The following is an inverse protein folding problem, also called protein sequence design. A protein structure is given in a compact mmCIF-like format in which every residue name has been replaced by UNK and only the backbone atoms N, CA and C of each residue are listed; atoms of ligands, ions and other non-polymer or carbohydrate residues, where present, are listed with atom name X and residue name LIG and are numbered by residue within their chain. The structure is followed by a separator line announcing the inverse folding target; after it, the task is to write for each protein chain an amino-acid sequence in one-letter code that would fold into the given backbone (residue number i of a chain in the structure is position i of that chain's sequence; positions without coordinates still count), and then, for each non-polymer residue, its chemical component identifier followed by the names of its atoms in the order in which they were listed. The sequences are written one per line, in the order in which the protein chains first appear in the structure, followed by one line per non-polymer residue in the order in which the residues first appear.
data_IF_804585861690
#
_entry.id   IF_804585861690
#
_cell.length_a   1.000
_cell.length_b   1.000
_cell.length_c   1.000
_cell.angle_alpha   90.00
_cell.angle_beta   90.00
_cell.angle_gamma   90.00
#
_symmetry.space_group_name_H-M   'P 1'
#
loop_
_entity.id
_entity.type
_entity.pdbx_description
1 polymer ?
#
# COMPACT_ATOMS: atom_id res chain seq x y z
N UNK A 1 -8.11 -17.01 3.01
CA UNK A 1 -9.60 -17.13 3.33
C UNK A 1 -10.93 -17.49 2.30
N UNK A 2 -11.95 -18.13 2.33
CA UNK A 2 -12.81 -18.09 0.76
C UNK A 2 -14.07 -18.68 1.79
N UNK A 3 -15.11 -18.76 1.00
CA UNK A 3 -16.51 -19.18 1.31
C UNK A 3 -16.23 -20.93 0.99
N UNK A 4 -15.14 -21.65 0.33
CA UNK A 4 -15.00 -23.10 0.40
C UNK A 4 -13.90 -23.26 1.13
N UNK A 5 -13.43 -24.24 1.55
CA UNK A 5 -12.42 -24.89 2.13
C UNK A 5 -11.73 -25.70 0.66
N UNK A 6 -10.24 -25.09 0.88
CA UNK A 6 -9.21 -25.68 0.07
C UNK A 6 -7.86 -25.94 0.34
N UNK A 7 -7.82 -27.80 0.46
CA UNK A 7 -6.53 -28.03 0.74
C UNK A 7 -5.48 -27.74 0.52
N UNK A 8 -5.21 -27.28 -0.70
CA UNK A 8 -4.07 -27.07 -1.94
C UNK A 8 -3.80 -25.76 -1.54
N UNK A 9 -4.74 -24.99 -1.09
CA UNK A 9 -4.38 -23.66 -0.84
C UNK A 9 -4.47 -23.33 0.52
N UNK A 10 -4.30 -24.17 1.27
CA UNK A 10 -5.11 -24.09 3.04
C UNK A 10 -5.90 -23.16 3.56
N UNK A 11 -6.85 -22.92 2.61
CA UNK A 11 -7.67 -22.12 2.94
C UNK A 11 -9.00 -22.27 3.46
N UNK A 12 -9.05 -21.49 4.90
CA UNK A 12 -10.51 -21.17 5.50
C UNK A 12 -11.48 -20.98 5.03
N UNK A 13 -12.78 -21.78 5.08
CA UNK A 13 -13.87 -21.72 5.01
C UNK A 13 -14.78 -20.69 6.15
N UNK A 14 -15.29 -19.69 5.43
CA UNK A 14 -16.25 -18.70 6.08
C UNK A 14 -17.61 -18.90 6.01
N UNK A 15 -18.81 -18.42 6.71
CA UNK A 15 -19.70 -18.93 7.21
C UNK A 15 -20.74 -17.74 5.83
N UNK A 16 -19.80 -17.68 4.97
CA UNK A 16 -20.27 -16.25 4.22
C UNK A 16 -20.47 -16.56 2.87
N UNK A 17 -21.39 -16.05 1.87
CA UNK A 17 -21.78 -16.02 0.34
C UNK A 17 -20.82 -15.53 -0.62
N UNK A 18 -20.46 -16.48 -1.36
CA UNK A 18 -19.69 -15.42 -2.70
C UNK A 18 -20.00 -14.02 -2.82
N UNK A 19 -19.66 -13.39 -3.85
CA UNK A 19 -19.74 -11.97 -4.46
C UNK A 19 -19.54 -11.06 -3.99
N UNK A 20 -19.11 -9.85 -4.52
CA UNK A 20 -18.68 -8.57 -4.63
C UNK A 20 -19.24 -7.53 -3.19
N UNK A 21 -20.88 -7.87 -2.96
CA UNK A 21 -21.69 -7.64 -2.15
C UNK A 21 -21.42 -7.97 -0.53
N UNK A 22 -21.25 -9.09 -0.56
CA UNK A 22 -20.19 -10.06 1.01
C UNK A 22 -19.26 -9.90 1.45
N UNK A 23 -18.28 -8.75 0.69
CA UNK A 23 -16.69 -8.65 1.00
C UNK A 23 -16.51 -8.44 2.59
N UNK A 24 -17.71 -7.48 2.68
CA UNK A 24 -17.81 -6.45 4.11
C UNK A 24 -18.26 -7.56 5.47
N UNK A 25 -19.03 -8.44 5.10
CA UNK A 25 -19.29 -9.57 5.75
C UNK A 25 -18.01 -10.87 5.80
N UNK A 26 -17.74 -11.10 4.79
CA UNK A 26 -16.03 -12.05 5.28
C UNK A 26 -15.18 -11.03 5.33
N UNK A 27 -14.97 -10.18 5.34
CA UNK A 27 -13.44 -9.59 6.00
C UNK A 27 -13.97 -9.55 7.47
N UNK A 28 -15.13 -9.42 7.94
CA UNK A 28 -15.65 -9.25 9.44
C UNK A 28 -15.22 -10.82 9.55
N UNK A 29 -16.02 -11.69 9.28
CA UNK A 29 -15.42 -13.32 9.74
C UNK A 29 -14.21 -13.48 9.55
N UNK A 30 -13.64 -13.04 8.89
CA UNK A 30 -12.23 -13.31 8.36
C UNK A 30 -11.84 -12.80 9.79
N UNK A 31 -11.63 -11.38 10.13
CA UNK A 31 -10.72 -10.59 11.15
C UNK A 31 -10.91 -11.65 12.91
N UNK A 32 -12.53 -12.11 12.44
CA UNK A 32 -13.29 -12.81 13.78
C UNK A 32 -12.19 -14.13 13.89
N UNK A 33 -11.96 -14.48 12.58
CA UNK A 33 -11.28 -15.88 12.64
C UNK A 33 -9.89 -15.83 12.92
N UNK A 34 -9.21 -14.65 12.43
CA UNK A 34 -7.75 -14.11 12.68
C UNK A 34 -8.14 -13.91 14.64
N UNK A 35 -8.34 -13.39 14.99
CA UNK A 35 -8.77 -12.77 16.36
C UNK A 35 -8.82 -13.77 17.57
N UNK A 36 -9.45 -14.85 17.40
CA UNK A 36 -10.04 -15.89 18.12
C UNK A 36 -8.78 -16.82 17.61
N UNK A 37 -7.94 -17.57 16.38
CA UNK A 37 -7.24 -18.45 15.77
C UNK A 37 -5.50 -18.44 15.77
N UNK A 38 -5.10 -17.38 15.59
CA UNK A 38 -3.83 -16.43 14.77
C UNK A 38 -3.57 -15.23 15.41
N UNK A 39 -4.13 -14.89 15.97
CA UNK A 39 -3.79 -13.40 16.58
C UNK A 39 -2.12 -13.10 17.94
N UNK A 40 -2.04 -14.17 18.07
CA UNK A 40 -0.90 -14.09 19.09
C UNK A 40 0.32 -14.70 18.26
N UNK A 41 -0.31 -15.32 16.96
CA UNK A 41 0.74 -15.87 16.37
C UNK A 41 1.73 -14.60 15.09
N UNK A 42 0.78 -13.82 14.65
CA UNK A 42 1.59 -12.70 14.15
C UNK A 42 1.31 -11.30 14.42
N UNK A 43 2.64 -10.16 14.46
CA UNK A 43 2.62 -8.92 14.62
C UNK A 43 1.91 -8.21 14.01
N UNK A 44 1.31 -8.48 12.11
CA UNK A 44 0.91 -7.52 11.52
C UNK A 44 -0.04 -7.95 10.84
N UNK A 45 -1.26 -8.57 10.01
CA UNK A 45 -2.47 -8.68 9.48
C UNK A 45 -2.97 -8.29 7.92
N UNK A 46 -2.03 -8.82 7.00
CA UNK A 46 -2.27 -8.08 5.42
C UNK A 46 -3.61 -9.15 4.90
N UNK A 47 -4.55 -7.84 4.45
CA UNK A 47 -5.77 -8.38 3.63
C UNK A 47 -5.48 -7.81 2.26
N UNK A 48 -5.25 -8.37 1.33
CA UNK A 48 -5.03 -8.53 -0.18
C UNK A 48 -6.44 -9.37 -1.06
N UNK A 49 -6.21 -8.85 -2.04
CA UNK A 49 -7.24 -9.58 -3.17
C UNK A 49 -6.54 -11.09 -4.06
N UNK A 50 -7.05 -11.82 -4.61
CA UNK A 50 -6.13 -12.76 -4.93
C UNK A 50 -5.98 -12.14 -6.67
N UNK A 51 -5.78 -10.85 -6.79
CA UNK A 51 -5.32 -10.37 -8.35
C UNK A 51 -4.67 -9.11 -7.48
N UNK A 52 -3.68 -8.99 -6.29
CA UNK A 52 -2.94 -7.89 -5.77
C UNK A 52 -1.77 -8.76 -5.73
N UNK A 53 -0.63 -8.18 -6.21
CA UNK A 53 0.80 -8.87 -6.20
C UNK A 53 1.25 -7.80 -4.94
N UNK A 54 2.02 -8.57 -3.35
CA UNK A 54 2.53 -8.20 -3.06
C UNK A 54 3.95 -8.99 -2.86
N UNK A 55 5.35 -7.72 -2.90
CA UNK A 55 6.63 -7.40 -2.17
C UNK A 55 6.64 -7.71 -0.82
N UNK A 56 6.92 -8.71 -0.14
CA UNK A 56 6.18 -8.90 1.23
C UNK A 56 7.94 -7.97 2.25
N UNK A 57 8.99 -8.21 1.82
CA UNK A 57 10.32 -7.75 2.20
C UNK A 57 9.99 -6.41 2.06
N UNK A 58 9.15 -5.45 1.03
CA UNK A 58 9.09 -4.07 1.20
C UNK A 58 7.90 -3.66 2.29
N UNK A 59 6.83 -4.68 2.77
CA UNK A 59 6.32 -4.77 3.70
C UNK A 59 6.76 -4.56 5.06
N UNK A 60 7.93 -5.54 5.06
CA UNK A 60 8.54 -5.76 6.50
C UNK A 60 9.23 -5.08 6.69
N UNK A 61 9.77 -3.98 5.79
CA UNK A 61 10.72 -3.36 5.81
C UNK A 61 10.38 -1.70 5.73
N UNK A 62 8.74 -1.47 5.30
CA UNK A 62 8.30 -0.21 6.03
C UNK A 62 7.45 -0.35 7.07
N UNK A 63 7.24 -1.66 7.60
CA UNK A 63 6.51 -2.05 8.99
C UNK A 63 7.65 -2.08 10.24
N UNK A 64 8.75 -2.69 9.81
CA UNK A 64 9.81 -2.10 10.88
C UNK A 64 10.30 -1.36 11.81
N UNK A 65 9.74 0.57 11.32
CA UNK A 65 9.47 1.33 12.22
C UNK A 65 8.59 1.49 13.08
N UNK A 66 7.81 0.54 13.30
CA UNK A 66 6.30 0.55 13.85
C UNK A 66 6.12 -0.47 14.69
N UNK A 67 5.97 -0.08 16.35
CA UNK A 67 5.48 -1.13 17.09
C UNK A 67 4.04 -2.09 16.34
N UNK A 68 3.62 -3.42 16.79
CA UNK A 68 2.37 -3.82 16.69
C UNK A 68 1.40 -3.82 17.62
N UNK A 69 1.85 -3.03 19.06
CA UNK A 69 0.89 -2.87 19.71
C UNK A 69 0.01 -1.16 19.43
N UNK A 70 0.88 -0.49 18.44
CA UNK A 70 0.10 0.98 18.28
C UNK A 70 -1.31 0.39 17.43
N UNK A 71 -2.21 1.04 17.96
CA UNK A 71 -3.46 1.02 16.70
C UNK A 71 -3.41 1.73 15.79
N UNK A 72 -2.41 1.04 14.85
CA UNK A 72 -2.52 1.80 13.34
C UNK A 72 -2.65 0.95 12.18
N UNK A 73 -2.80 1.26 10.94
CA UNK A 73 -2.98 0.33 10.27
C UNK A 73 -2.59 1.38 8.59
N UNK A 74 -1.86 0.61 7.86
CA UNK A 74 -1.30 1.08 6.45
C UNK A 74 -2.28 0.74 4.60
N UNK A 75 -1.97 1.21 4.27
CA UNK A 75 -2.17 0.99 3.04
C UNK A 75 -2.68 2.18 1.74
N UNK A 76 -2.83 1.76 0.60
CA UNK A 76 -3.31 3.27 -0.23
C UNK A 76 -4.38 3.92 0.79
N UNK A 77 -4.05 5.04 1.02
CA UNK A 77 -4.89 5.71 1.85
C UNK A 77 -6.25 6.53 0.53
N UNK A 78 -7.15 6.42 0.70
CA UNK A 78 -8.27 7.41 -0.03
C UNK A 78 -8.94 8.56 1.33
N UNK A 79 -9.09 9.27 0.66
CA UNK A 79 -9.65 10.50 1.36
C UNK A 79 -11.33 10.69 1.26
N UNK A 80 -11.90 10.11 0.54
CA UNK A 80 -13.78 9.96 0.35
C UNK A 80 -14.60 9.62 1.60
N UNK A 81 -15.56 9.50 2.07
CA UNK A 81 -16.18 8.92 3.22
C UNK A 81 -15.81 9.04 4.98
N UNK A 82 -14.47 8.95 4.73
CA UNK A 82 -13.69 8.65 6.09
C UNK A 82 -13.07 10.17 6.17
N UNK A 83 -12.99 10.79 7.94
CA UNK A 83 -12.50 12.16 8.03
C UNK A 83 -11.18 11.48 8.08
N UNK A 84 -10.62 10.70 8.82
CA UNK A 84 -9.20 10.37 8.43
C UNK A 84 -8.77 9.72 7.15
N UNK A 85 -9.53 9.36 6.35
CA UNK A 85 -9.64 8.28 5.09
C UNK A 85 -8.99 7.15 5.39
N UNK A 86 -10.00 6.24 4.31
CA UNK A 86 -9.29 4.62 4.62
C UNK A 86 -8.38 4.17 3.49
N UNK A 87 -8.07 3.16 3.76
CA UNK A 87 -7.29 2.30 3.35
C UNK A 87 -8.06 1.27 1.66
N UNK A 88 -7.71 1.37 0.08
CA UNK A 88 -7.92 0.84 -0.66
C UNK A 88 -8.12 -0.69 -0.89
N UNK A 89 -9.26 -1.11 -0.79
CA UNK A 89 -9.73 -2.93 -0.60
C UNK A 89 -8.54 -3.14 -1.63
N UNK A 90 -8.14 -3.19 -2.76
CA UNK A 90 -7.96 -3.53 -3.93
C UNK A 90 -6.33 -3.67 -3.78
N UNK A 91 -5.52 -2.54 -3.48
CA UNK A 91 -3.91 -1.98 -3.06
C UNK A 91 -3.72 -3.08 -1.61
N UNK A 92 -4.75 -3.54 -1.00
CA UNK A 92 -4.62 -4.49 -0.03
C UNK A 92 -4.11 -3.41 1.21
N UNK A 93 -4.57 -3.72 3.21
CA UNK A 93 -4.01 -2.87 3.67
C UNK A 93 -3.82 -4.35 4.91
N UNK A 94 -2.65 -3.20 5.82
CA UNK A 94 -1.55 -4.17 6.63
C UNK A 94 -2.91 -3.45 8.24
N UNK A 95 -3.14 -4.44 9.48
CA UNK A 95 -3.49 -3.94 10.28
C UNK A 95 -2.33 -4.62 11.74
N UNK A 96 -1.85 -3.75 12.27
CA UNK A 96 -1.30 -4.04 13.56
C UNK A 96 -2.11 -5.14 14.42
N UNK A 97 -1.51 -5.77 15.25
CA UNK A 97 -2.41 -6.58 16.11
C UNK A 97 -3.03 -5.86 16.87
N UNK A 98 -2.76 -4.63 17.50
CA UNK A 98 -3.81 -3.92 18.57
C UNK A 98 -4.71 -3.59 17.17
N UNK A 99 -4.84 -3.20 16.18
CA UNK A 99 -5.58 -2.41 15.34
C UNK A 99 -7.20 -3.78 15.21
N UNK A 100 -6.26 -5.27 14.87
CA UNK A 100 -7.23 -5.91 14.89
C UNK A 100 -7.86 -6.41 16.23
N UNK A 101 -7.51 -6.78 16.98
CA UNK A 101 -7.50 -6.57 18.29
C UNK A 101 -9.15 -5.91 18.75
N UNK A 102 -8.64 -4.14 18.27
CA UNK A 102 -9.30 -3.03 18.38
C UNK A 102 -11.12 -3.09 17.55
N UNK A 103 -10.78 -3.76 16.33
CA UNK A 103 -11.31 -4.02 15.52
C UNK A 103 -12.16 -5.12 15.69
N UNK A 104 -12.21 -6.22 16.37
CA UNK A 104 -12.74 -7.32 16.32
C UNK A 104 -13.51 -6.94 18.46
N UNK A 105 -12.92 -6.65 19.02
CA UNK A 105 -13.46 -6.40 20.29
C UNK A 105 -14.78 -5.43 20.44
N UNK A 106 -14.06 -4.20 19.55
CA UNK A 106 -14.84 -2.64 20.04
C UNK A 106 -15.28 -2.50 18.84
N UNK A 107 -14.74 -2.53 17.93
CA UNK A 107 -15.43 -1.91 16.59
C UNK A 107 -17.22 -2.91 15.64
N UNK A 108 -16.59 -3.85 15.72
CA UNK A 108 -18.02 -4.84 15.42
C UNK A 108 -18.92 -4.79 15.84
N UNK A 109 -19.04 -4.85 17.15
CA UNK A 109 -20.12 -4.54 18.29
C UNK A 109 -20.76 -2.94 18.37
N UNK A 110 -19.81 -1.88 18.11
CA UNK A 110 -19.82 -0.29 17.94
C UNK A 110 -21.28 -0.21 17.00
N UNK A 111 -22.12 0.36 17.33
CA UNK A 111 -23.61 0.93 16.45
C UNK A 111 -23.01 1.74 15.35
N UNK A 112 -21.54 2.97 15.89
CA UNK A 112 -21.08 3.47 14.56
C UNK A 112 -20.97 2.57 13.05
N UNK A 113 -20.55 1.14 13.42
CA UNK A 113 -19.94 0.46 12.23
C UNK A 113 -20.99 -0.17 12.04
N UNK A 114 -21.50 -0.88 10.51
CA UNK A 114 -21.92 -1.24 9.66
C UNK A 114 -22.65 -2.47 10.83
N UNK A 115 -23.35 -2.62 11.23
CA UNK A 115 -23.68 -4.18 11.98
C UNK A 115 -24.30 -5.41 10.70
N UNK A 116 -25.05 -4.69 9.78
CA UNK A 116 -25.42 -5.94 8.58
C UNK A 116 -24.15 -6.15 7.65
N UNK A 117 -23.81 -7.48 6.60
CA UNK A 117 -23.09 -7.53 6.13
C UNK A 117 -22.51 -6.58 4.45
N UNK A 118 -23.41 -5.89 4.46
CA UNK A 118 -23.50 -5.21 3.04
C UNK A 118 -22.25 -3.40 3.24
N UNK A 119 -22.11 -3.37 2.14
CA UNK A 119 -21.06 -2.06 2.14
C UNK A 119 -19.95 -2.08 1.22
N UNK A 120 -19.71 -1.34 0.75
CA UNK A 120 -18.02 -1.42 0.23
C UNK A 120 -17.27 -1.70 1.23
N UNK A 121 -16.36 -2.90 1.60
CA UNK A 121 -15.83 -3.51 2.04
C UNK A 121 -14.55 -2.19 2.97
N UNK A 122 -13.87 -1.82 2.17
CA UNK A 122 -12.48 -1.10 2.42
C UNK A 122 -13.30 0.54 3.28
N UNK A 123 -14.11 0.79 2.69
CA UNK A 123 -14.79 2.28 3.34
C UNK A 123 -15.19 1.77 4.98
N UNK A 124 -16.26 0.63 4.81
CA UNK A 124 -16.79 0.16 6.36
C UNK A 124 -15.23 -0.22 7.09
N UNK A 125 -14.58 -0.85 6.87
CA UNK A 125 -13.33 -0.90 7.32
C UNK A 125 -13.17 0.33 7.85
N UNK A 126 -13.08 1.00 7.26
CA UNK A 126 -12.00 2.72 7.46
C UNK A 126 -12.97 3.39 8.72
N UNK A 127 -14.19 3.22 8.23
CA UNK A 127 -15.37 4.00 9.19
C UNK A 127 -15.45 3.33 10.54
N UNK A 128 -14.59 2.26 10.89
CA UNK A 128 -14.79 1.46 11.85
C UNK A 128 -13.90 1.70 13.00
N UNK A 129 -12.36 1.64 12.30
CA UNK A 129 -10.94 1.23 12.37
C UNK A 129 -11.08 3.00 13.04
N UNK A 130 -12.01 3.46 12.25
CA UNK A 130 -11.82 5.83 13.18
C UNK A 130 -12.89 5.49 14.17
N UNK A 131 -13.77 4.81 14.30
CA UNK A 131 -15.05 4.72 15.60
C UNK A 131 -13.63 4.36 16.95
N UNK A 132 -12.86 3.68 16.49
CA UNK A 132 -12.15 2.71 18.17
C UNK A 132 -10.63 3.26 17.79
N UNK A 133 -10.48 4.55 17.31
CA UNK A 133 -9.03 5.33 17.42
C UNK A 133 -8.04 4.68 16.96
N UNK A 134 -8.29 4.03 15.61
CA UNK A 134 -6.88 2.83 15.22
C UNK A 134 -6.59 4.05 13.78
N UNK A 135 -5.26 4.66 13.93
CA UNK A 135 -4.93 5.29 12.77
C UNK A 135 -4.76 5.05 11.79
N UNK A 136 -5.32 5.50 10.89
CA UNK A 136 -4.73 5.48 9.38
C UNK A 136 -3.35 6.32 9.05
N UNK A 137 -2.63 5.41 9.32
CA UNK A 137 -0.77 5.53 9.16
C UNK A 137 -0.24 6.22 7.51
N UNK A 138 0.42 6.95 7.39
CA UNK A 138 1.38 7.08 6.01
C UNK A 138 1.88 6.30 5.41
N UNK A 139 1.61 5.53 4.81
CA UNK A 139 2.84 4.43 4.48
C UNK A 139 3.67 4.74 3.17
N UNK A 140 3.58 6.01 2.79
CA UNK A 140 4.83 6.81 2.12
C UNK A 140 6.13 6.53 2.41
N UNK A 141 7.04 6.68 1.19
CA UNK A 141 8.57 6.88 1.55
C UNK A 141 9.14 8.05 2.44
N UNK A 142 10.50 7.90 2.44
CA UNK A 142 10.96 9.31 3.06
C UNK A 142 10.85 10.71 2.40
N UNK A 143 10.38 10.48 1.32
CA UNK A 143 10.77 11.33 -0.13
C UNK A 143 8.85 11.76 -0.47
N UNK A 144 8.24 10.63 0.32
CA UNK A 144 6.41 10.81 -0.31
C UNK A 144 6.40 10.34 -1.14
N UNK A 145 6.69 9.16 -1.37
CA UNK A 145 6.26 8.40 -2.67
C UNK A 145 5.48 7.27 -2.46
N UNK A 146 4.70 6.54 -3.45
CA UNK A 146 3.83 5.78 -3.00
C UNK A 146 4.32 4.58 -2.54
N UNK A 147 3.75 3.67 -2.26
CA UNK A 147 3.87 1.66 -1.60
C UNK A 147 2.76 1.16 -2.01
N UNK A 148 1.81 1.42 -1.58
CA UNK A 148 0.68 0.76 -1.91
C UNK A 148 0.47 1.28 -3.31
N UNK A 149 -0.43 0.55 -4.28
CA UNK A 149 -1.57 0.98 -5.17
C UNK A 149 -2.26 0.21 -5.92
N UNK A 150 -3.56 0.55 -6.05
CA UNK A 150 -4.65 0.43 -6.69
C UNK A 150 -4.94 -0.36 -7.86
N UNK A 151 -4.00 -0.19 -8.44
CA UNK A 151 -3.83 -0.20 -10.25
C UNK A 151 -2.66 -0.94 -10.65
N UNK A 152 -2.62 -1.76 -11.63
CA UNK A 152 -1.35 -2.57 -12.28
C UNK A 152 -0.45 -1.69 -12.70
N UNK A 153 1.37 -1.68 -12.43
CA UNK A 153 1.97 -1.32 -12.77
C UNK A 153 2.22 0.17 -13.72
N UNK A 154 1.73 -0.12 -14.79
CA UNK A 154 1.71 0.94 -16.02
C UNK A 154 0.83 1.89 -15.71
N UNK A 155 -0.28 2.00 -14.81
CA UNK A 155 -1.16 2.69 -14.76
C UNK A 155 0.10 4.11 -13.59
N UNK A 156 1.03 3.82 -12.92
CA UNK A 156 1.32 4.22 -12.37
C UNK A 156 2.73 4.70 -12.42
N UNK A 157 3.52 3.91 -13.57
CA UNK A 157 4.76 4.08 -13.62
C UNK A 157 5.10 4.70 -15.18
N UNK A 158 4.31 4.48 -16.56
CA UNK A 158 3.70 5.14 -17.34
C UNK A 158 3.06 6.99 -17.35
N UNK A 159 4.04 7.86 -18.00
CA UNK A 159 3.75 9.04 -17.77
C UNK A 159 2.78 9.06 -18.90
N UNK A 160 1.28 10.26 -18.44
CA UNK A 160 0.28 10.66 -19.18
C UNK A 160 -0.89 9.49 -19.79
N UNK A 161 -0.23 8.13 -18.87
CA UNK A 161 -1.34 6.91 -19.04
C UNK A 161 -2.47 7.11 -18.04
N UNK A 162 -2.77 7.95 -17.75
CA UNK A 162 -3.98 7.94 -16.96
C UNK A 162 -4.61 9.73 -16.84
N UNK A 163 -6.00 10.04 -17.46
CA UNK A 163 -6.49 11.25 -17.34
C UNK A 163 -6.21 11.50 -16.38
N UNK A 164 -5.89 13.13 -16.71
CA UNK A 164 -6.24 14.39 -15.29
C UNK A 164 -7.37 13.99 -14.17
N UNK A 165 -8.33 13.63 -15.42
CA UNK A 165 -10.00 13.73 -14.55
C UNK A 165 -10.46 13.22 -14.10
N UNK A 166 -9.18 11.28 -14.60
CA UNK A 166 -9.41 10.26 -13.63
C UNK A 166 -9.87 10.08 -12.27
N UNK A 167 -10.85 9.09 -12.18
CA UNK A 167 -11.13 9.57 -10.57
C UNK A 167 -10.42 9.26 -9.13
N UNK A 168 -9.66 8.13 -9.42
CA UNK A 168 -8.06 8.26 -8.56
C UNK A 168 -7.85 9.44 -8.37
N UNK A 169 -7.09 10.35 -8.90
CA UNK A 169 -7.00 11.89 -8.71
C UNK A 169 -7.48 12.25 -7.60
N UNK A 170 -8.98 12.11 -7.60
CA UNK A 170 -9.88 13.06 -6.83
C UNK A 170 -10.21 12.17 -5.66
N UNK A 171 -9.72 11.00 -5.62
CA UNK A 171 -9.91 10.01 -4.24
C UNK A 171 -8.65 9.94 -3.49
N UNK A 172 -7.53 9.94 -4.21
CA UNK A 172 -5.93 9.36 -3.54
C UNK A 172 -6.15 10.82 -2.13
N UNK A 173 -5.88 10.59 -0.98
CA UNK A 173 -5.12 11.55 -0.33
C UNK A 173 -3.98 12.43 -0.32
N UNK A 174 -3.30 11.41 -0.68
CA UNK A 174 -1.58 11.78 -1.46
C UNK A 174 -1.65 12.23 -2.64
N UNK A 175 -1.32 13.59 -3.26
CA UNK A 175 -1.25 13.04 -4.78
C UNK A 175 -0.14 13.08 -5.41
N UNK A 176 -0.33 11.93 -6.33
CA UNK A 176 0.65 11.01 -6.28
C UNK A 176 1.95 12.06 -7.33
N UNK A 177 2.80 11.44 -7.26
CA UNK A 177 4.11 12.35 -9.26
C UNK A 177 3.75 11.14 -10.20
N UNK A 178 3.95 11.51 -11.21
CA UNK A 178 4.11 10.79 -12.43
C UNK A 178 5.04 9.88 -12.81
N UNK A 179 5.16 9.11 -13.70
CA UNK A 179 6.33 8.39 -14.41
C UNK A 179 6.80 7.84 -13.07
N UNK A 180 8.18 7.37 -12.73
CA UNK A 180 8.97 6.52 -12.67
C UNK A 180 9.53 7.09 -11.55
N UNK A 181 9.59 8.61 -10.86
CA UNK A 181 9.31 9.05 -9.31
C UNK A 181 8.05 8.65 -8.80
N UNK A 182 6.93 8.65 -9.44
CA UNK A 182 5.53 8.24 -8.65
C UNK A 182 5.54 7.09 -7.27
N UNK A 183 6.71 6.28 -7.40
CA UNK A 183 6.34 4.65 -7.08
C UNK A 183 7.95 4.78 -6.00
N UNK A 184 7.44 4.33 -4.69
CA UNK A 184 8.92 4.38 -3.55
C UNK A 184 9.43 2.91 -4.51
N UNK A 185 11.20 3.06 -4.48
CA UNK A 185 11.92 1.96 -4.65
C UNK A 185 11.50 0.29 -3.45
N UNK A 186 10.99 0.93 -2.91
CA UNK A 186 10.14 -0.09 -2.12
C UNK A 186 8.90 -0.34 -1.87
N UNK A 187 7.81 -0.41 -3.45
CA UNK A 187 6.79 -0.35 -2.69
C UNK A 187 6.43 -1.57 -2.59
N UNK A 188 5.11 -1.80 -2.36
CA UNK A 188 4.62 -2.79 -1.10
C UNK A 188 3.75 -3.68 -2.75
N UNK A 189 2.51 -2.97 -2.90
CA UNK A 189 1.91 -3.91 -3.90
C UNK A 189 1.31 -3.21 -5.16
N UNK A 190 0.77 -3.66 -5.96
CA UNK A 190 -0.16 -3.56 -7.10
C UNK A 190 -1.19 -3.87 -7.65
N UNK A 191 -2.42 -3.76 -7.45
CA UNK A 191 -3.82 -4.66 -7.89
C UNK A 191 -3.89 -4.59 -9.32
N UNK A 192 -5.06 -5.58 -9.62
CA UNK A 192 -5.24 -6.36 -10.71
C UNK A 192 -4.60 -6.61 -11.64
N UNK A 193 -3.32 -7.07 -11.09
CA UNK A 193 -2.50 -8.08 -11.42
C UNK A 193 -2.70 -9.27 -12.02
N UNK A 194 -2.77 -9.66 -13.16
CA UNK A 194 -3.63 -10.76 -13.90
C UNK A 194 -2.18 -12.11 -13.25
N UNK A 195 -2.63 -13.53 -13.58
CA UNK A 195 -1.57 -14.39 -12.98
C UNK A 195 -0.49 -14.48 -14.13
N UNK A 196 -0.82 -14.40 -15.49
CA UNK A 196 0.32 -13.98 -16.16
C UNK A 196 1.37 -12.90 -15.80
N UNK A 197 1.22 -11.72 -15.40
CA UNK A 197 1.69 -10.96 -15.14
C UNK A 197 2.63 -10.46 -13.48
N UNK A 198 1.91 -11.54 -12.81
CA UNK A 198 2.80 -12.11 -11.75
C UNK A 198 3.67 -12.62 -11.72
N UNK A 199 3.69 -13.59 -12.35
CA UNK A 199 4.84 -14.28 -13.30
C UNK A 199 6.29 -13.76 -13.80
N UNK A 200 5.68 -12.30 -14.48
CA UNK A 200 6.34 -11.44 -15.17
C UNK A 200 7.27 -10.56 -14.34
N UNK A 201 6.63 -10.08 -12.70
CA UNK A 201 7.37 -9.46 -11.78
C UNK A 201 8.20 -9.94 -10.95
N UNK A 202 7.72 -11.45 -11.04
CA UNK A 202 8.36 -12.15 -9.88
C UNK A 202 9.79 -12.40 -10.62
N UNK A 203 9.83 -12.73 -11.69
CA UNK A 203 10.88 -12.70 -12.65
C UNK A 203 11.92 -11.49 -12.55
N UNK A 204 11.55 -10.12 -12.56
CA UNK A 204 11.66 -9.16 -13.07
C UNK A 204 12.29 -8.47 -11.64
N UNK A 205 11.42 -8.63 -10.69
CA UNK A 205 12.03 -8.66 -9.69
C UNK A 205 13.00 -9.58 -8.76
N UNK A 206 12.96 -10.81 -8.91
CA UNK A 206 13.75 -11.72 -7.63
C UNK A 206 14.84 -12.50 -8.66
N UNK A 207 14.08 -12.89 -10.06
CA UNK A 207 15.32 -13.31 -10.72
C UNK A 207 16.40 -12.33 -11.89
N UNK A 208 15.59 -11.55 -12.57
CA UNK A 208 16.06 -10.70 -13.69
C UNK A 208 17.58 -10.03 -12.74
N UNK A 209 18.65 -10.57 -13.07
CA UNK A 209 20.08 -9.38 -12.94
C UNK A 209 20.49 -8.74 -13.80
N UNK A 210 20.69 -7.47 -14.38
CA UNK A 210 21.19 -6.32 -15.21
C UNK A 210 22.92 -7.03 -15.24
N UNK A 211 23.78 -7.25 -15.48
CA UNK A 211 24.91 -7.41 -15.81
C UNK A 211 25.42 -6.26 -15.26
N UNK A 212 26.23 -6.43 -14.00
CA UNK A 212 27.35 -4.93 -12.98
C UNK A 212 26.34 -4.64 -12.31
N UNK A 213 24.82 -4.38 -12.25
CA UNK A 213 24.52 -3.75 -10.83
C UNK A 213 23.97 -4.43 -9.88
N UNK A 214 24.41 -4.39 -8.90
CA UNK A 214 24.53 -5.13 -7.42
C UNK A 214 23.67 -4.39 -6.75
N UNK A 215 22.13 -5.01 -6.18
CA UNK A 215 21.70 -4.61 -5.11
C UNK A 215 22.25 -4.13 -3.59
N UNK A 216 22.58 -2.73 -3.01
CA UNK A 216 22.67 -2.89 -2.23
C UNK A 216 21.90 -2.85 -1.07
N UNK A 217 22.43 -3.51 -0.02
CA UNK A 217 21.54 -3.72 1.47
C UNK A 217 21.08 -2.45 2.27
N UNK A 218 19.72 -1.45 1.89
CA UNK A 218 19.32 -0.83 2.94
C UNK A 218 19.57 -1.19 4.36
N UNK A 219 20.04 0.10 5.18
CA UNK A 219 19.95 -0.15 6.62
C UNK A 219 18.41 -0.08 6.82
N UNK A 220 18.34 -0.71 8.19
CA UNK A 220 16.71 -0.79 8.75
C UNK A 220 16.30 0.68 9.29
N UNK A 221 15.09 0.96 9.08
CA UNK A 221 14.67 2.50 9.53
C UNK A 221 15.07 2.65 11.05
N UNK A 222 14.93 3.93 11.62
CA UNK A 222 14.45 4.02 13.18
C UNK A 222 13.12 3.85 13.24
N UNK A 223 13.41 2.67 14.67
CA UNK A 223 11.85 2.39 15.33
C UNK A 223 11.20 3.95 15.65
N UNK A 224 9.98 3.98 15.36
CA UNK A 224 9.03 5.23 15.34
C UNK A 224 8.73 4.84 17.45
N UNK A 225 8.49 6.44 17.89
CA UNK A 225 7.89 6.44 19.08
C UNK A 225 5.97 6.70 18.63
N UNK A 226 4.99 6.29 19.25
CA UNK A 226 3.65 6.32 18.96
C UNK A 226 3.41 7.94 19.33
N UNK A 227 4.26 9.08 19.66
CA UNK A 227 4.45 10.53 19.89
C UNK A 227 4.85 11.11 18.82
N UNK A 228 5.86 10.55 17.78
CA UNK A 228 6.37 10.99 16.89
C UNK A 228 5.22 10.79 15.51
N UNK A 229 4.47 9.29 15.68
CA UNK A 229 3.49 9.30 14.50
C UNK A 229 2.06 10.33 14.60
N UNK A 230 2.07 10.55 15.98
CA UNK A 230 0.73 11.42 15.93
C UNK A 230 1.03 12.61 15.58
N UNK A 231 2.37 13.05 15.86
CA UNK A 231 2.89 14.44 15.71
C UNK A 231 2.81 14.89 14.21
N UNK A 232 3.25 14.02 14.12
CA UNK A 232 3.71 13.89 11.98
C UNK A 232 2.38 14.05 11.14
N UNK A 233 1.34 12.97 11.76
CA UNK A 233 -0.20 13.10 11.56
C UNK A 233 -0.75 14.94 11.76
N UNK A 234 -0.54 15.29 12.56
CA UNK A 234 -0.65 17.42 12.93
C UNK A 234 -0.33 17.64 11.83
N UNK A 235 1.02 17.41 12.02
CA UNK A 235 1.69 18.56 11.12
C UNK A 235 1.80 18.46 9.79
N UNK A 236 0.91 18.88 8.94
CA UNK A 236 0.96 19.08 7.39
C UNK A 236 2.16 19.52 6.86
N UNK A 237 3.63 18.63 6.99
CA UNK A 237 4.40 19.01 6.53
C UNK A 237 4.33 19.01 5.12
N UNK A 238 4.40 20.10 4.39
CA UNK A 238 4.93 19.96 2.93
C UNK A 238 6.07 19.64 2.47
N UNK A 239 5.97 18.50 1.02
CA UNK A 239 6.87 17.56 0.94
C UNK A 239 8.46 18.97 0.43
N UNK A 240 9.41 18.35 0.89
CA UNK A 240 10.82 19.24 1.21
C UNK A 240 11.07 18.88 -0.55
N UNK A 241 11.06 20.01 -1.01
CA UNK A 241 11.71 19.93 -2.57
C UNK A 241 12.57 18.90 -2.53
N UNK A 242 12.90 18.01 -3.37
CA UNK A 242 14.21 17.32 -3.75
C UNK A 242 15.12 18.56 -4.18
N UNK A 243 16.34 17.96 -3.73
CA UNK A 243 17.43 19.08 -4.67
C UNK A 243 17.67 18.53 -6.08
N UNK A 244 17.12 19.30 -6.98
CA UNK A 244 17.84 19.54 -8.31
C UNK A 244 19.21 18.81 -8.11
N UNK A 245 19.47 17.62 -8.48
CA UNK A 245 21.14 17.41 -8.38
C UNK A 245 21.41 18.22 -9.85
N UNK A 246 22.44 18.84 -9.59
CA UNK A 246 23.26 20.07 -10.18
C UNK A 246 24.22 18.89 -11.28
N UNK A 247 23.51 18.41 -12.58
CA UNK A 247 23.86 17.59 -13.04
C UNK A 247 23.51 18.55 -15.15
N UNK A 248 24.24 19.64 -14.39
CA UNK A 248 24.23 20.55 -15.82
C UNK A 248 25.11 21.32 -15.81
N UNK A 249 26.71 20.59 -16.26
CA UNK A 249 28.46 20.97 -15.87
C UNK A 249 28.62 19.96 -17.34
N UNK A 250 28.92 20.90 -18.45
CA UNK A 250 30.02 20.80 -19.01
C UNK A 250 29.89 19.44 -20.14
N UNK A 251 29.01 19.49 -21.42
CA UNK A 251 29.00 18.87 -22.98
C UNK A 251 29.11 19.70 -23.85
N UNK A 252 29.62 21.08 -23.59
CA UNK A 252 29.79 21.74 -25.09
C UNK A 252 31.32 22.28 -24.82
N UNK A 253 31.66 21.70 -25.50
CA UNK A 253 32.91 21.47 -25.83
C UNK A 253 34.11 20.60 -26.98
N UNK A 254 32.95 19.87 -27.66
CA UNK A 254 33.41 19.05 -28.67
C UNK A 254 32.81 19.05 -30.35
N UNK A 255 32.26 20.50 -30.06
CA UNK A 255 32.01 20.88 -31.93
C UNK A 255 32.62 21.62 -32.68
N UNK A 256 33.64 21.57 -32.69
CA UNK A 256 35.31 22.41 -33.45
C UNK A 256 36.18 21.74 -33.89
N UNK A 257 35.70 20.58 -34.83
CA UNK A 257 37.04 20.14 -36.21
C UNK A 257 36.10 19.43 -36.87
N UNK A 258 35.84 19.89 -38.41
CA UNK A 258 35.67 19.03 -39.11
C UNK A 258 34.95 20.14 -40.23
N UNK A 259 35.34 20.74 -40.81
CA UNK A 259 35.23 21.52 -42.14
C UNK A 259 36.66 20.59 -43.27
N UNK A 260 36.06 20.21 -44.62
CA UNK A 260 36.79 20.24 -46.10
C UNK A 260 35.94 20.66 -46.69
N UNK A 261 36.65 21.47 -48.04
CA UNK A 261 37.01 22.60 -48.45
C UNK A 261 36.02 23.10 -49.64
N UNK A 262 35.69 24.15 -50.15
CA UNK A 262 34.88 24.81 -51.02
C UNK A 262 35.25 24.14 -52.52
N UNK A 263 34.76 23.49 -53.12
CA UNK A 263 34.42 24.39 -54.83
C UNK A 263 32.71 24.08 -54.79
#
# INVERSE_FOLDING_TARGET
MSSQADPLLESVALPVGEGRDNLWAKTKEAFKYIYQHHLEEADWFLKADDDTYVIVENLRYMLYSYSASYPIYFGCRFKPHVKQGYMSGGAGYVLSKEAVKRFVENAIPNPQCRQDGAGAEDVEMGKCLEAVKVLAGDSRDSVGRGRFFPFIPEHHLVPENVDKDFWYLQYTYYTPDEGLECCSDNAISFHYVSPNQMYVLDYLIYHLRPYGIVAHSQPLPKKLSFGEIVWAKDATIPPKECPQQQQAGTLESLEKSEKPPNT
#
